data_IF_346647816200
#
_entry.id   IF_346647816200
#
_cell.length_a   1.000
_cell.length_b   1.000
_cell.length_c   1.000
_cell.angle_alpha   90.00
_cell.angle_beta   90.00
_cell.angle_gamma   90.00
#
_symmetry.space_group_name_H-M   'P 1'
#
loop_
_entity.id
_entity.type
_entity.pdbx_description
1 polymer ?
#
# COMPACT_ATOMS: atom_id res chain seq x y z
N UNK A 1 -9.34 -25.59 -11.33
CA UNK A 1 -9.44 -24.08 -10.72
C UNK A 1 -8.56 -23.16 -12.37
N UNK A 2 -9.48 -22.44 -12.92
CA UNK A 2 -8.84 -21.74 -13.90
C UNK A 2 -7.87 -20.66 -12.84
N UNK A 3 -6.46 -19.97 -13.33
CA UNK A 3 -5.65 -19.15 -12.76
C UNK A 3 -6.56 -17.62 -13.38
N UNK A 4 -6.49 -16.68 -12.16
CA UNK A 4 -7.20 -15.51 -12.30
C UNK A 4 -6.23 -14.90 -13.32
N UNK A 5 -6.57 -13.36 -13.36
CA UNK A 5 -5.64 -12.41 -14.31
C UNK A 5 -4.78 -11.89 -12.98
N UNK A 6 -5.41 -11.69 -12.09
CA UNK A 6 -4.03 -11.09 -10.58
C UNK A 6 -3.03 -12.81 -10.37
N UNK A 7 -3.74 -13.66 -10.74
CA UNK A 7 -2.37 -15.25 -10.47
C UNK A 7 -1.37 -15.02 -11.73
N UNK A 8 -1.85 -14.73 -12.99
CA UNK A 8 -0.85 -14.47 -13.90
C UNK A 8 -0.42 -13.35 -13.79
N UNK A 9 -0.82 -12.45 -13.66
CA UNK A 9 0.36 -11.00 -13.07
C UNK A 9 0.89 -10.85 -12.45
N UNK A 10 0.86 -11.63 -10.91
CA UNK A 10 1.69 -11.64 -9.69
C UNK A 10 2.85 -12.85 -10.11
N UNK A 11 2.68 -13.56 -10.70
CA UNK A 11 3.73 -14.29 -10.97
C UNK A 11 5.10 -13.45 -11.66
N UNK A 12 5.11 -12.84 -12.35
CA UNK A 12 6.18 -12.05 -12.91
C UNK A 12 7.05 -10.95 -12.05
N UNK A 13 6.24 -11.22 -10.83
CA UNK A 13 7.07 -10.35 -9.56
C UNK A 13 7.46 -11.32 -8.34
N UNK A 14 8.65 -11.86 -8.40
CA UNK A 14 9.17 -12.75 -7.80
C UNK A 14 9.04 -12.86 -5.79
N UNK A 15 8.90 -11.70 -5.49
CA UNK A 15 9.28 -11.47 -4.17
C UNK A 15 7.97 -11.10 -3.64
N UNK A 16 6.48 -10.99 -4.67
CA UNK A 16 5.33 -10.80 -4.29
C UNK A 16 4.53 -12.40 -4.24
N UNK A 17 5.23 -12.66 -5.53
CA UNK A 17 4.82 -14.02 -5.69
C UNK A 17 5.20 -15.45 -5.13
N UNK A 18 6.26 -15.27 -4.21
CA UNK A 18 6.72 -15.88 -3.05
C UNK A 18 6.04 -15.33 -1.14
N UNK A 19 5.74 -14.44 -1.98
CA UNK A 19 4.34 -14.00 -0.54
C UNK A 19 2.92 -14.65 -0.91
N UNK A 20 2.71 -15.02 -1.64
CA UNK A 20 1.50 -15.58 -2.51
C UNK A 20 0.80 -16.81 -2.00
N UNK A 21 -0.36 -16.75 -1.06
CA UNK A 21 -0.70 -18.45 -0.63
C UNK A 21 0.04 -19.33 0.73
N UNK A 22 1.14 -18.65 0.96
CA UNK A 22 2.30 -19.03 2.25
C UNK A 22 2.41 -18.06 3.02
N UNK A 23 2.12 -18.16 4.00
CA UNK A 23 2.51 -17.20 5.62
C UNK A 23 4.00 -17.21 5.57
N UNK A 24 4.36 -16.74 5.89
CA UNK A 24 6.21 -16.61 5.89
C UNK A 24 6.69 -15.12 6.16
N UNK A 25 6.94 -15.28 7.86
CA UNK A 25 7.26 -16.21 8.72
C UNK A 25 4.99 -15.74 9.47
N UNK A 26 4.55 -14.92 8.94
CA UNK A 26 3.56 -14.25 9.73
C UNK A 26 2.90 -13.37 8.43
N UNK A 27 3.28 -13.63 7.47
CA UNK A 27 2.31 -12.25 6.03
C UNK A 27 2.45 -13.31 5.22
N UNK A 28 1.52 -13.47 4.72
CA UNK A 28 1.23 -13.70 2.96
C UNK A 28 0.43 -12.85 1.82
N UNK A 29 0.84 -12.29 0.82
CA UNK A 29 0.14 -11.53 0.17
C UNK A 29 -1.14 -12.23 0.11
N UNK A 30 -2.15 -11.75 -0.90
CA UNK A 30 -3.34 -12.09 -1.62
C UNK A 30 -3.97 -11.15 -2.20
N UNK A 31 -4.77 -11.43 -3.34
CA UNK A 31 -5.42 -11.15 -4.02
C UNK A 31 -6.80 -10.34 -3.09
N UNK A 32 -7.19 -9.03 -3.48
CA UNK A 32 -8.03 -8.32 -2.48
C UNK A 32 -9.63 -8.97 -2.22
N UNK A 33 -9.75 -8.54 -0.86
CA UNK A 33 -11.01 -9.69 -0.75
C UNK A 33 -12.03 -8.46 0.49
N UNK A 34 -13.07 -7.95 -0.44
CA UNK A 34 -13.22 -6.84 0.46
C UNK A 34 -14.43 -7.18 1.84
N UNK A 35 -14.72 -8.12 2.02
CA UNK A 35 -15.09 -9.10 3.38
C UNK A 35 -14.11 -8.55 4.43
N UNK A 36 -12.89 -8.98 4.22
CA UNK A 36 -11.74 -9.24 5.01
C UNK A 36 -11.37 -8.08 5.19
N UNK A 37 -11.30 -7.25 4.08
CA UNK A 37 -10.72 -5.44 4.29
C UNK A 37 -11.73 -4.39 5.29
N UNK A 38 -13.09 -4.97 5.16
CA UNK A 38 -13.64 -4.15 5.98
C UNK A 38 -14.20 -4.89 7.50
N UNK A 39 -13.60 -5.88 7.70
CA UNK A 39 -13.43 -6.30 8.84
C UNK A 39 -12.39 -6.61 10.01
N UNK A 40 -11.14 -6.56 9.19
CA UNK A 40 -10.06 -7.00 10.09
C UNK A 40 -9.29 -5.87 9.08
N UNK A 41 -9.15 -5.01 8.51
CA UNK A 41 -8.44 -4.12 8.18
C UNK A 41 -7.62 -3.23 9.26
N UNK A 42 -6.39 -3.40 9.48
CA UNK A 42 -5.61 -2.48 10.03
C UNK A 42 -4.41 -1.30 9.83
N UNK A 43 -4.27 -1.23 7.94
CA UNK A 43 -3.24 -0.31 7.53
C UNK A 43 -4.04 -0.50 6.04
N UNK A 44 -3.70 0.87 5.27
CA UNK A 44 -4.02 1.31 4.08
C UNK A 44 -2.87 1.87 3.29
N UNK A 45 -2.42 1.43 2.47
CA UNK A 45 -1.21 1.98 1.47
C UNK A 45 -1.53 2.16 0.16
N UNK A 46 -1.56 3.48 -0.27
CA UNK A 46 -1.75 4.14 -1.02
C UNK A 46 -0.27 3.98 -2.15
N UNK A 47 -0.50 3.65 -3.63
CA UNK A 47 0.26 3.65 -4.85
C UNK A 47 -0.03 5.25 -5.29
N UNK A 48 0.42 6.53 -5.32
CA UNK A 48 -0.41 7.47 -5.61
C UNK A 48 0.49 7.53 -6.94
N UNK A 49 -0.45 7.52 -8.56
CA UNK A 49 -0.13 7.96 -9.65
C UNK A 49 -0.15 9.62 -10.28
N UNK A 50 0.42 10.09 -10.50
CA UNK A 50 0.33 11.50 -11.24
C UNK A 50 0.62 11.99 -12.58
N UNK A 51 0.49 10.91 -13.22
CA UNK A 51 0.45 10.97 -14.49
C UNK A 51 -0.03 9.30 -15.15
N UNK A 52 0.13 8.38 -16.37
CA UNK A 52 0.80 7.37 -16.62
C UNK A 52 1.69 6.69 -16.03
N UNK A 53 2.98 7.04 -16.05
CA UNK A 53 3.79 6.40 -15.54
C UNK A 53 4.85 7.00 -14.14
N UNK A 54 4.58 8.17 -13.93
CA UNK A 54 4.82 8.62 -12.66
C UNK A 54 4.16 8.64 -11.18
N UNK A 55 4.75 8.29 -10.40
CA UNK A 55 4.04 8.25 -8.85
C UNK A 55 4.79 8.84 -8.20
N UNK A 56 4.72 8.96 -6.66
CA UNK A 56 5.24 9.80 -5.72
C UNK A 56 5.33 8.57 -5.06
N UNK A 57 6.59 8.66 -4.30
CA UNK A 57 7.33 7.66 -3.10
C UNK A 57 7.58 8.67 -2.08
N UNK A 58 7.46 8.15 -0.74
CA UNK A 58 7.59 8.83 0.47
C UNK A 58 9.54 8.21 1.05
N UNK A 59 9.87 8.94 1.83
CA UNK A 59 11.25 8.79 2.46
C UNK A 59 11.17 8.92 4.13
N UNK A 60 11.22 7.98 5.40
CA UNK A 60 11.16 8.43 6.38
C UNK A 60 12.33 9.45 6.73
N UNK A 61 12.67 9.63 7.93
CA UNK A 61 13.56 10.48 8.53
C UNK A 61 14.72 9.49 8.55
N UNK A 62 14.95 7.88 9.10
CA UNK A 62 15.83 7.02 9.00
C UNK A 62 16.56 6.25 8.05
N UNK A 63 15.50 7.22 6.48
CA UNK A 63 16.31 7.10 5.18
C UNK A 63 15.86 6.14 3.86
N UNK A 64 14.90 5.22 4.82
CA UNK A 64 13.84 4.10 4.10
C UNK A 64 12.86 4.96 3.63
N UNK A 65 13.04 4.23 2.43
CA UNK A 65 11.61 4.14 1.23
C UNK A 65 10.40 3.58 1.43
N UNK A 66 9.53 4.30 1.82
CA UNK A 66 8.21 3.63 2.51
C UNK A 66 6.66 4.24 1.42
N UNK A 67 5.95 2.56 1.17
CA UNK A 67 4.56 3.20 0.57
C UNK A 67 4.14 4.16 1.00
N UNK A 68 3.55 5.39 0.45
CA UNK A 68 2.60 6.32 1.23
C UNK A 68 1.40 5.43 2.12
N UNK A 69 0.97 5.79 3.26
CA UNK A 69 -0.30 5.40 3.83
C UNK A 69 0.04 4.52 5.40
N UNK A 70 -1.06 4.05 6.21
CA UNK A 70 -0.40 3.92 7.65
C UNK A 70 -1.80 3.54 8.70
N UNK A 71 -1.81 3.50 9.47
CA UNK A 71 -3.11 2.90 10.10
C UNK A 71 -4.10 3.26 10.34
N UNK A 72 -5.25 2.71 10.39
CA UNK A 72 -6.72 2.70 10.49
C UNK A 72 -7.04 3.65 12.01
N UNK A 73 -7.47 4.81 12.03
CA UNK A 73 -8.21 5.09 13.01
C UNK A 73 -9.56 4.48 13.46
N UNK A 74 -10.13 4.67 15.02
CA UNK A 74 -11.23 4.06 15.39
C UNK A 74 -11.99 4.61 14.24
N UNK A 75 -12.95 3.31 12.99
CA UNK A 75 -14.19 3.34 12.76
C UNK A 75 -13.79 3.63 11.83
N UNK A 76 -12.86 3.99 10.94
CA UNK A 76 -12.20 4.70 9.98
C UNK A 76 -12.26 3.29 8.50
N UNK A 77 -12.92 3.24 7.37
CA UNK A 77 -12.60 2.43 6.30
C UNK A 77 -11.54 2.33 5.42
N UNK A 78 -10.67 1.11 5.55
CA UNK A 78 -9.51 1.42 4.21
C UNK A 78 -9.31 2.28 3.32
N UNK A 79 -10.30 3.01 2.51
CA UNK A 79 -10.52 3.81 1.78
C UNK A 79 -10.28 5.07 2.22
N UNK A 80 -11.22 5.53 3.37
CA UNK A 80 -10.83 6.82 4.10
C UNK A 80 -9.59 6.94 5.18
N UNK A 81 -8.90 5.87 5.71
CA UNK A 81 -7.77 5.33 6.25
C UNK A 81 -6.37 6.19 4.89
N UNK A 82 -6.89 5.44 3.66
CA UNK A 82 -5.53 5.87 2.50
C UNK A 82 -5.69 6.79 2.17
N UNK A 83 -7.06 7.83 1.81
CA UNK A 83 -6.79 8.96 1.35
C UNK A 83 -6.20 10.08 2.58
N UNK A 84 -6.60 9.74 3.65
CA UNK A 84 -6.12 10.39 4.94
C UNK A 84 -4.80 10.59 5.14
N UNK A 85 -4.01 9.45 5.01
CA UNK A 85 -2.76 9.19 5.09
C UNK A 85 -1.89 9.68 3.84
N UNK A 86 -2.28 9.70 2.67
CA UNK A 86 -1.88 9.85 1.45
C UNK A 86 -2.00 11.70 1.42
N UNK A 87 -2.79 12.03 1.70
CA UNK A 87 -2.93 13.63 2.13
C UNK A 87 -1.80 13.87 3.41
N UNK A 88 -1.96 13.40 3.98
CA UNK A 88 -0.75 13.82 5.39
C UNK A 88 0.78 13.68 4.75
N UNK A 89 0.65 12.83 4.24
CA UNK A 89 2.48 12.47 3.96
C UNK A 89 2.72 13.01 2.64
N UNK A 90 2.09 12.90 1.98
CA UNK A 90 2.34 13.86 0.52
C UNK A 90 1.61 14.92 -0.06
N UNK A 91 0.83 15.85 0.79
CA UNK A 91 -0.24 16.36 0.31
C UNK A 91 -0.81 16.59 -0.72
N UNK A 92 -1.20 15.19 -1.10
CA UNK A 92 -1.93 14.67 -2.35
C UNK A 92 -3.66 14.05 -2.09
N UNK A 93 -4.36 14.79 -3.01
CA UNK A 93 -5.75 14.17 -2.84
C UNK A 93 -5.81 13.24 -4.25
N UNK A 94 -6.04 12.28 -3.71
CA UNK A 94 -6.64 10.85 -4.67
C UNK A 94 -7.73 11.01 -5.18
N UNK A 95 -8.46 10.13 -6.47
CA UNK A 95 -8.99 10.18 -7.15
C UNK A 95 -9.40 8.62 -6.26
N UNK A 96 -10.41 7.62 -6.75
CA UNK A 96 -10.78 6.49 -6.59
C UNK A 96 -9.75 5.51 -6.56
N UNK A 97 -9.95 4.74 -4.92
CA UNK A 97 -9.15 3.96 -4.69
C UNK A 97 -8.75 2.48 -5.54
N UNK A 98 -8.13 1.91 -6.06
CA UNK A 98 -8.46 0.94 -7.11
C UNK A 98 -7.63 -0.17 -5.92
N UNK A 99 -8.09 -1.13 -5.22
CA UNK A 99 -7.09 -1.98 -4.66
C UNK A 99 -6.56 -3.58 -5.45
N UNK A 100 -5.46 -3.62 -5.39
CA UNK A 100 -4.32 -4.34 -6.02
C UNK A 100 -4.38 -5.83 -5.38
N UNK A 101 -4.47 -5.61 -4.19
CA UNK A 101 -4.56 -6.74 -2.81
C UNK A 101 -4.15 -6.64 -1.82
N UNK A 102 -3.67 -7.74 -0.97
CA UNK A 102 -3.33 -7.33 0.79
C UNK A 102 -2.82 -7.89 1.25
N UNK A 103 -1.54 -7.45 2.41
CA UNK A 103 -0.70 -8.48 3.04
C UNK A 103 -2.33 -9.00 4.21
N UNK A 104 -1.74 -10.07 4.22
CA UNK A 104 -2.48 -11.05 4.94
C UNK A 104 -1.45 -11.25 6.21
N UNK A 105 -1.46 -10.70 7.35
CA UNK A 105 -1.19 -10.85 8.73
C UNK A 105 -1.10 -11.96 9.97
N UNK A 106 -0.24 -12.52 10.36
CA UNK A 106 -0.87 -13.05 12.06
C UNK A 106 0.10 -12.55 12.66
N UNK A 107 -0.39 -12.15 13.94
CA UNK A 107 0.21 -11.43 15.22
C UNK A 107 1.06 -12.19 16.14
N UNK A 108 2.28 -12.90 15.92
CA UNK A 108 3.04 -13.27 16.91
C UNK A 108 3.22 -12.98 18.26
N UNK A 109 2.67 -11.97 18.84
CA UNK A 109 2.23 -11.54 20.47
C UNK A 109 0.59 -11.72 20.73
N UNK A 110 0.83 -11.75 21.77
CA UNK A 110 -0.99 -12.35 22.55
C UNK A 110 -1.76 -11.31 22.94
N UNK A 111 -1.67 -9.67 22.03
CA UNK A 111 -1.99 -8.97 22.26
C UNK A 111 -2.38 -7.92 21.02
N UNK A 112 -3.10 -7.30 20.75
CA UNK A 112 -3.32 -6.10 19.84
C UNK A 112 -2.10 -5.32 20.06
N UNK A 113 -2.25 -4.36 18.87
CA UNK A 113 -0.83 -3.58 18.94
C UNK A 113 -1.53 -2.26 19.33
N UNK A 114 -2.55 -1.88 18.90
CA UNK A 114 -3.58 -1.33 18.94
C UNK A 114 -4.97 -1.49 19.70
N UNK A 115 -5.66 -0.94 20.68
CA UNK A 115 -7.51 -1.81 21.12
C UNK A 115 -8.53 -2.06 20.10
N UNK A 116 -8.18 -1.25 19.45
CA UNK A 116 -9.18 -1.45 17.89
C UNK A 116 -8.41 -2.27 17.10
N UNK A 117 -7.84 -2.78 16.96
CA UNK A 117 -6.96 -3.59 15.67
C UNK A 117 -7.59 -5.17 16.01
N UNK A 118 -7.92 -5.50 14.98
CA UNK A 118 -7.95 -7.24 14.88
C UNK A 118 -6.99 -8.23 15.24
N UNK A 119 -7.51 -9.04 15.67
CA UNK A 119 -6.17 -9.88 16.75
C UNK A 119 -6.41 -11.32 16.62
N UNK A 120 -5.51 -12.16 16.37
CA UNK A 120 -4.20 -12.23 16.13
C UNK A 120 -4.26 -11.87 14.29
N UNK A 121 -5.35 -11.73 13.75
CA UNK A 121 -5.13 -11.66 12.00
C UNK A 121 -5.80 -10.21 11.86
N UNK A 122 -4.86 -9.66 11.07
CA UNK A 122 -5.26 -9.05 10.40
C UNK A 122 -4.70 -8.92 8.78
N UNK A 123 -5.57 -7.54 8.01
CA UNK A 123 -5.00 -7.72 6.67
C UNK A 123 -4.27 -5.94 6.72
N UNK A 124 -3.78 -5.31 5.60
CA UNK A 124 -3.05 -4.25 5.07
C UNK A 124 -3.47 -4.22 3.48
N UNK A 125 -4.15 -3.42 2.94
CA UNK A 125 -4.93 -2.93 1.99
C UNK A 125 -3.74 -2.08 1.45
N UNK A 126 -3.45 -2.51 -0.12
CA UNK A 126 -2.98 -2.08 -0.90
C UNK A 126 -3.38 -2.10 -2.18
N UNK A 127 -3.85 -0.68 -2.52
CA UNK A 127 -4.07 0.15 -3.70
C UNK A 127 -3.42 1.18 -4.75
N UNK A 128 -3.76 1.57 -5.78
CA UNK A 128 -3.16 2.95 -6.30
C UNK A 128 -4.42 3.43 -6.81
N UNK A 129 -4.05 4.75 -6.84
CA UNK A 129 -4.88 5.96 -7.17
C UNK A 129 -4.25 6.60 -8.07
N UNK A 130 -5.18 7.33 -9.12
CA UNK A 130 -4.87 8.76 -9.85
C UNK A 130 -4.53 9.95 -9.00
N UNK A 131 -3.50 10.42 -8.33
CA UNK A 131 -3.68 12.51 -7.91
C UNK A 131 -5.02 12.71 -8.49
N UNK A 132 -5.17 14.07 -8.25
CA UNK A 132 -6.51 14.29 -8.53
C UNK A 132 -6.20 15.95 -8.61
N UNK A 133 -5.55 16.15 -7.15
CA UNK A 133 -4.94 17.16 -6.93
C UNK A 133 -3.94 17.50 -5.87
N UNK A 134 -2.96 18.13 -6.02
CA UNK A 134 -2.04 18.23 -5.24
C UNK A 134 -1.88 19.64 -4.40
N UNK A 135 -1.73 19.26 -3.02
CA UNK A 135 -1.74 20.58 -2.41
C UNK A 135 -0.06 21.11 -1.92
N UNK A 136 0.16 22.01 -1.73
CA UNK A 136 1.60 22.60 -1.44
C UNK A 136 1.83 22.35 0.09
N UNK A 137 1.11 22.45 0.46
CA UNK A 137 0.90 22.37 2.03
C UNK A 137 0.93 20.75 2.80
N UNK A 138 1.68 19.74 3.38
CA UNK A 138 1.41 18.64 3.81
C UNK A 138 0.25 19.51 5.00
N UNK A 139 -0.40 18.18 5.48
CA UNK A 139 -1.32 18.62 6.18
C UNK A 139 -0.19 18.05 7.64
N UNK A 140 0.39 19.07 8.63
CA UNK A 140 0.23 19.01 9.86
C UNK A 140 1.92 18.21 9.82
N UNK A 141 3.19 19.25 10.23
CA UNK A 141 4.20 18.18 10.63
C UNK A 141 4.12 17.56 11.58
N UNK A 142 3.66 17.89 12.81
CA UNK A 142 3.03 17.24 14.14
C UNK A 142 2.60 15.81 14.36
N UNK A 143 1.86 15.48 13.10
CA UNK A 143 1.46 14.22 13.23
C UNK A 143 2.38 13.69 12.79
N UNK A 144 2.57 12.26 13.58
CA UNK A 144 3.74 10.99 13.37
C UNK A 144 4.18 10.72 12.46
N UNK A 145 4.17 11.55 11.31
CA UNK A 145 4.32 10.83 10.18
C UNK A 145 5.74 11.45 10.26
N UNK A 146 6.64 10.76 10.05
CA UNK A 146 7.78 10.57 9.80
C UNK A 146 8.71 10.95 8.51
N UNK A 147 7.79 10.88 7.65
CA UNK A 147 7.81 11.30 6.11
C UNK A 147 8.99 12.76 5.84
N UNK A 148 10.10 12.51 5.61
CA UNK A 148 10.76 13.86 5.18
C UNK A 148 10.88 14.50 4.20
N UNK A 149 10.69 13.22 3.14
CA UNK A 149 10.91 13.63 1.56
C UNK A 149 10.00 12.88 0.79
N UNK A 150 8.83 13.97 -0.25
CA UNK A 150 8.12 12.98 -1.12
C UNK A 150 8.95 13.24 -2.27
N UNK A 151 9.18 12.43 -3.54
CA UNK A 151 9.64 12.46 -4.35
C UNK A 151 8.71 12.08 -5.98
N UNK A 152 8.67 12.70 -6.94
CA UNK A 152 7.84 12.08 -7.95
C UNK A 152 8.80 11.53 -9.22
N UNK A 153 8.46 10.33 -9.62
CA UNK A 153 9.51 9.37 -9.85
C UNK A 153 8.83 8.62 -10.75
N UNK A 154 9.11 8.00 -12.30
CA UNK A 154 8.90 7.25 -13.21
C UNK A 154 8.77 5.50 -12.37
N UNK A 155 7.30 5.63 -12.43
CA UNK A 155 7.23 3.73 -11.50
C UNK A 155 8.25 2.79 -11.23
N UNK A 156 9.32 2.42 -12.39
CA UNK A 156 10.36 2.12 -12.45
C UNK A 156 11.38 1.62 -11.95
N UNK A 157 11.41 3.05 -11.64
CA UNK A 157 12.40 4.10 -10.79
C UNK A 157 11.85 3.82 -8.86
N UNK A 158 10.85 3.81 -8.79
CA UNK A 158 10.22 3.41 -7.92
C UNK A 158 10.48 2.49 -7.31
N UNK A 159 10.22 1.61 -8.01
CA UNK A 159 10.79 0.02 -7.66
C UNK A 159 12.30 -0.03 -7.38
N UNK A 160 13.68 0.68 -7.73
CA UNK A 160 14.83 0.76 -7.20
C UNK A 160 15.18 1.37 -5.78
N UNK A 161 14.53 2.34 -5.41
CA UNK A 161 14.63 2.53 -4.38
C UNK A 161 14.26 1.99 -2.68
N UNK A 162 14.02 1.13 -2.89
CA UNK A 162 13.69 0.52 -2.49
C UNK A 162 14.74 -0.82 -1.49
N UNK A 163 15.07 -1.14 -0.41
CA UNK A 163 16.13 -2.20 -0.24
C UNK A 163 15.48 -3.36 -0.36
N UNK A 164 16.59 -4.58 -0.33
CA UNK A 164 16.52 -6.12 -0.26
C UNK A 164 15.23 -6.34 0.54
N UNK A 165 15.15 -5.70 2.15
CA UNK A 165 14.12 -5.96 3.26
C UNK A 165 12.79 -4.95 2.43
N UNK A 166 12.62 -4.84 1.84
CA UNK A 166 11.32 -4.49 1.07
C UNK A 166 11.04 -4.14 -0.39
N UNK A 167 11.85 -5.57 -0.96
CA UNK A 167 11.75 -5.48 -2.40
C UNK A 167 10.58 -5.64 -2.94
N UNK A 168 9.59 -6.33 -2.12
CA UNK A 168 8.14 -6.44 -2.63
C UNK A 168 6.97 -5.61 -2.96
N UNK A 169 7.42 -4.17 -2.07
CA UNK A 169 6.65 -3.12 -1.77
C UNK A 169 7.61 -2.31 -3.62
N UNK A 170 8.47 -2.22 -4.41
CA UNK A 170 9.72 -1.93 -4.53
C UNK A 170 8.80 -2.76 -5.93
N UNK A 171 8.35 -3.83 -5.86
CA UNK A 171 7.55 -4.59 -7.34
C UNK A 171 5.98 -4.29 -7.24
N UNK A 172 5.68 -3.71 -5.70
CA UNK A 172 4.19 -3.14 -6.12
C UNK A 172 3.71 -1.98 -6.76
N UNK A 173 5.20 -1.46 -6.84
CA UNK A 173 4.83 0.02 -8.25
C UNK A 173 4.77 -0.15 -9.34
N UNK A 174 5.53 -1.36 -9.99
CA UNK A 174 5.43 -2.05 -11.05
C UNK A 174 4.11 -3.22 -11.56
N UNK A 175 4.18 -3.46 -10.30
CA UNK A 175 2.40 -4.70 -10.46
C UNK A 175 1.21 -3.50 -10.19
N UNK A 176 1.62 -2.35 -9.73
CA UNK A 176 0.29 -1.43 -9.51
C UNK A 176 0.19 -0.79 -10.63
N UNK A 177 1.01 -0.22 -11.57
CA UNK A 177 0.95 0.32 -13.13
C UNK A 177 0.62 -0.82 -14.12
N UNK A 178 0.80 -2.43 -14.08
CA UNK A 178 0.15 -3.34 -15.00
C UNK A 178 -1.27 -3.19 -14.72
N UNK A 179 -1.81 -3.58 -13.59
CA UNK A 179 -2.90 -3.30 -12.92
C UNK A 179 -3.82 -2.56 -13.79
N UNK A 180 -3.35 -1.27 -13.61
CA UNK A 180 -4.18 0.29 -13.78
C UNK A 180 -4.60 0.11 -15.32
N UNK A 181 -3.30 -0.62 -16.01
CA UNK A 181 -3.74 -0.49 -17.30
C UNK A 181 -4.39 -1.37 -18.06
N UNK A 182 -4.80 -2.81 -17.56
CA UNK A 182 -5.59 -3.66 -17.52
C UNK A 182 -7.53 -2.97 -16.94
N UNK A 183 -7.29 -1.85 -16.25
CA UNK A 183 -8.74 -1.29 -15.80
C UNK A 183 -9.26 0.11 -16.38
N UNK A 184 -7.90 0.37 -17.25
CA UNK A 184 -7.99 1.48 -18.55
C UNK A 184 -8.36 0.67 -19.86
N UNK A 185 -8.77 -0.65 -19.97
CA UNK A 185 -8.98 -0.95 -21.10
C UNK A 185 -10.59 -1.61 -20.92
#
# INVERSE_FOLDING_TARGET
>A
MGRTHFDTIIARYPTLSGLVGQLRPNVCFRRFENALASTICGSSYVIPFISDSHCLVTKRANGKWVLPGGTLEPGETWEEAGCRELLEETGSIPGNLHPIGMYYCVSGVDCPRLSHFAHPEHVRVVSWAIVVQNTSERLDPDTNSSIVEVRTVHYRQAAKLFGPEAADFGELYVFAHEMKRTLSL
#
